data_IF_067409045837
#
_entry.id   IF_067409045837
#
_cell.length_a   1.000
_cell.length_b   1.000
_cell.length_c   1.000
_cell.angle_alpha   90.00
_cell.angle_beta   90.00
_cell.angle_gamma   90.00
#
_symmetry.space_group_name_H-M   'P 1'
#
loop_
_entity.id
_entity.type
_entity.pdbx_description
1 polymer ?
#
# COMPACT_ATOMS: atom_id res chain seq x y z
N UNK A 1 -43.44 26.60 -37.06
CA UNK A 1 -43.02 25.10 -36.86
C UNK A 1 -42.45 25.43 -34.68
N UNK A 2 -42.86 24.61 -33.65
CA UNK A 2 -42.28 25.08 -32.42
C UNK A 2 -41.33 24.31 -32.60
N UNK A 3 -39.96 24.44 -32.00
CA UNK A 3 -39.02 24.16 -31.30
C UNK A 3 -38.74 22.65 -30.92
N UNK A 4 -38.42 21.71 -30.57
CA UNK A 4 -38.78 20.77 -29.29
C UNK A 4 -37.00 20.76 -28.43
N UNK A 5 -37.85 21.14 -27.12
CA UNK A 5 -36.58 20.98 -26.21
C UNK A 5 -36.42 19.37 -26.03
N UNK A 6 -34.48 19.42 -26.80
CA UNK A 6 -34.14 18.43 -26.64
C UNK A 6 -34.17 18.16 -24.80
N UNK A 7 -34.53 17.48 -24.33
CA UNK A 7 -34.57 16.58 -23.10
C UNK A 7 -32.93 16.05 -22.70
N UNK A 8 -31.97 16.73 -22.09
CA UNK A 8 -30.74 15.99 -21.82
C UNK A 8 -31.03 14.97 -20.40
N UNK A 9 -30.89 14.06 -21.44
CA UNK A 9 -30.58 12.52 -20.50
C UNK A 9 -30.22 12.88 -19.60
N UNK A 10 -30.08 13.32 -18.12
CA UNK A 10 -29.07 12.83 -17.20
C UNK A 10 -29.16 11.27 -16.55
N UNK A 11 -28.13 11.03 -17.21
CA UNK A 11 -28.04 9.44 -16.65
C UNK A 11 -27.63 9.39 -15.60
N UNK A 12 -27.72 8.60 -14.44
CA UNK A 12 -28.29 8.60 -12.95
C UNK A 12 -26.75 8.56 -12.95
N UNK A 13 -25.84 10.05 -12.87
CA UNK A 13 -24.68 10.20 -11.77
C UNK A 13 -24.51 8.88 -10.66
N UNK A 14 -24.19 7.72 -10.73
CA UNK A 14 -23.69 7.14 -9.33
C UNK A 14 -22.74 7.90 -8.35
N UNK A 15 -23.45 8.63 -7.37
CA UNK A 15 -22.32 9.54 -6.90
C UNK A 15 -22.05 8.32 -5.40
N UNK A 16 -20.70 8.39 -5.33
CA UNK A 16 -20.44 7.37 -4.76
C UNK A 16 -20.67 8.00 -3.17
N UNK A 17 -21.39 6.58 -2.60
CA UNK A 17 -21.76 6.97 -1.03
C UNK A 17 -20.29 7.58 -0.72
N UNK A 18 -20.80 8.53 0.38
CA UNK A 18 -19.51 9.05 1.43
C UNK A 18 -19.18 8.07 2.20
N UNK A 19 -19.86 7.11 2.95
CA UNK A 19 -19.64 6.13 3.74
C UNK A 19 -18.78 5.11 3.13
N UNK A 20 -18.25 4.52 1.73
CA UNK A 20 -17.45 3.68 1.29
C UNK A 20 -16.27 4.28 1.40
N UNK A 21 -16.09 5.11 0.74
CA UNK A 21 -14.56 6.34 0.88
C UNK A 21 -14.30 6.44 1.94
N UNK A 22 -14.53 6.90 3.11
CA UNK A 22 -14.82 6.58 4.69
C UNK A 22 -14.07 5.44 5.04
N UNK A 23 -14.73 4.20 4.72
CA UNK A 23 -14.23 2.90 5.51
C UNK A 23 -12.84 2.75 4.78
N UNK A 24 -12.76 2.93 3.59
CA UNK A 24 -11.51 2.16 2.94
C UNK A 24 -10.21 3.83 3.68
N UNK A 25 -10.37 4.97 3.61
CA UNK A 25 -9.81 5.16 4.43
C UNK A 25 -9.42 5.23 5.79
N UNK A 26 -10.63 4.84 6.35
CA UNK A 26 -10.29 4.32 7.86
C UNK A 26 -9.11 3.12 8.33
N UNK A 27 -10.01 2.20 7.22
CA UNK A 27 -9.33 0.71 7.08
C UNK A 27 -7.69 1.14 6.43
N UNK A 28 -7.42 2.00 5.39
CA UNK A 28 -6.12 2.34 5.07
C UNK A 28 -5.47 2.87 6.25
N UNK A 29 -5.73 3.45 7.03
CA UNK A 29 -5.10 4.64 7.92
C UNK A 29 -4.79 3.38 9.33
N UNK A 30 -5.80 2.47 9.88
CA UNK A 30 -5.19 1.56 10.72
C UNK A 30 -4.09 0.09 10.44
N UNK A 31 -4.41 0.22 8.95
CA UNK A 31 -3.39 -0.89 8.59
C UNK A 31 -2.31 -0.10 8.38
N UNK A 32 -1.94 1.12 7.84
CA UNK A 32 -0.68 1.69 7.92
C UNK A 32 -0.36 1.64 9.30
N UNK A 33 -0.48 2.19 10.32
CA UNK A 33 -0.50 2.15 11.67
C UNK A 33 -0.62 0.84 12.43
N UNK A 34 -0.80 -0.19 12.01
CA UNK A 34 -0.21 -1.58 12.52
C UNK A 34 0.58 -2.06 11.81
N UNK A 35 0.91 -1.39 10.18
CA UNK A 35 2.31 -2.14 9.88
C UNK A 35 3.72 -1.11 10.68
N UNK A 36 3.43 -0.24 11.04
CA UNK A 36 4.38 0.89 11.68
C UNK A 36 4.51 0.11 13.00
N UNK A 37 3.64 -0.04 13.88
CA UNK A 37 3.87 -0.30 14.90
C UNK A 37 4.42 -2.09 15.63
N UNK A 38 4.12 -3.12 14.32
CA UNK A 38 5.31 -3.82 13.79
C UNK A 38 6.41 -4.25 13.78
N UNK A 39 6.25 -2.98 12.57
CA UNK A 39 7.93 -2.84 12.21
C UNK A 39 9.05 -2.37 13.51
N UNK A 40 8.32 -1.77 14.72
CA UNK A 40 9.08 -1.20 15.80
C UNK A 40 9.01 -2.45 16.62
N UNK A 41 7.93 -3.13 16.82
CA UNK A 41 8.31 -4.28 17.27
C UNK A 41 9.02 -5.33 17.19
N UNK A 42 9.21 -5.75 16.11
CA UNK A 42 10.21 -6.18 15.64
C UNK A 42 11.69 -5.52 15.74
N UNK A 43 11.65 -4.49 15.77
CA UNK A 43 13.24 -3.80 16.04
C UNK A 43 13.27 -4.55 17.45
N UNK A 44 12.55 -3.98 18.34
CA UNK A 44 12.56 -4.29 19.92
C UNK A 44 12.52 -5.50 20.42
N UNK A 45 12.12 -6.77 19.38
CA UNK A 45 12.54 -8.27 19.16
C UNK A 45 14.11 -8.66 18.93
N UNK A 46 14.42 -8.05 17.57
CA UNK A 46 15.86 -8.38 17.10
C UNK A 46 17.14 -7.77 17.51
N UNK A 47 16.49 -6.32 19.38
CA UNK A 47 17.59 -5.86 19.85
C UNK A 47 17.66 -7.07 20.76
N UNK A 48 16.64 -7.42 21.42
CA UNK A 48 16.38 -8.31 22.44
C UNK A 48 17.26 -9.66 21.92
N UNK A 49 16.71 -9.87 20.75
CA UNK A 49 17.90 -11.55 20.35
C UNK A 49 19.11 -11.16 20.82
N UNK A 50 19.69 -9.92 20.60
CA UNK A 50 20.86 -9.74 20.23
C UNK A 50 21.78 -9.28 21.74
N UNK A 51 20.92 -9.10 22.82
CA UNK A 51 21.43 -9.47 24.22
C UNK A 51 21.71 -10.51 24.48
N UNK A 52 21.53 -11.61 24.02
CA UNK A 52 22.14 -13.08 24.18
C UNK A 52 21.33 -13.49 24.63
N UNK A 53 20.65 -13.76 25.85
CA UNK A 53 20.07 -14.22 27.21
C UNK A 53 18.37 -14.90 26.67
N UNK A 54 18.16 -14.06 25.55
CA UNK A 54 16.56 -14.46 24.94
C UNK A 54 16.58 -14.93 23.31
N UNK A 55 17.91 -15.24 23.06
CA UNK A 55 17.47 -14.92 20.96
C UNK A 55 17.05 -16.35 20.36
N UNK A 56 17.45 -17.44 21.08
CA UNK A 56 15.74 -18.30 20.41
C UNK A 56 14.54 -17.84 20.02
N UNK A 57 13.84 -17.31 21.44
CA UNK A 57 12.47 -17.48 21.70
C UNK A 57 12.37 -15.82 21.31
N UNK A 58 13.16 -14.66 21.24
CA UNK A 58 13.13 -13.54 20.56
C UNK A 58 12.90 -13.36 18.75
N UNK A 59 13.49 -14.26 18.46
CA UNK A 59 13.79 -14.47 16.95
C UNK A 59 12.42 -15.47 16.13
N UNK A 60 11.98 -16.14 17.33
CA UNK A 60 11.12 -16.87 16.72
C UNK A 60 9.94 -16.41 16.78
N UNK A 61 9.50 -15.45 17.49
CA UNK A 61 8.49 -14.92 18.17
C UNK A 61 8.64 -13.71 17.01
N UNK A 62 9.51 -12.81 16.80
CA UNK A 62 9.94 -12.06 15.65
C UNK A 62 9.43 -12.94 14.04
N UNK A 63 9.98 -14.10 13.44
CA UNK A 63 9.29 -14.16 12.52
C UNK A 63 7.76 -14.75 12.88
N UNK A 64 7.52 -15.03 13.66
CA UNK A 64 6.08 -15.39 13.88
C UNK A 64 5.29 -13.37 13.40
N UNK A 65 5.56 -12.44 14.49
CA UNK A 65 5.01 -11.72 14.17
C UNK A 65 4.74 -11.08 12.84
N UNK A 66 6.19 -11.24 11.54
CA UNK A 66 6.22 -11.21 10.01
C UNK A 66 5.49 -11.53 9.70
N UNK A 67 5.38 -13.21 9.87
CA UNK A 67 4.28 -13.66 9.43
C UNK A 67 2.63 -13.71 9.56
N UNK A 68 2.25 -13.47 10.62
CA UNK A 68 0.80 -13.35 11.47
C UNK A 68 0.24 -11.65 10.71
N UNK A 69 0.71 -10.79 11.34
CA UNK A 69 0.87 -9.93 11.31
C UNK A 69 1.35 -8.58 10.56
N UNK A 70 2.66 -8.68 10.36
CA UNK A 70 3.33 -8.15 9.72
C UNK A 70 2.71 -7.47 7.86
N UNK A 71 2.92 -8.97 7.78
CA UNK A 71 2.72 -9.17 6.09
C UNK A 71 1.73 -8.63 5.37
N UNK A 72 0.50 -9.45 6.57
CA UNK A 72 -0.83 -9.22 5.78
C UNK A 72 -1.53 -7.51 6.14
N UNK A 73 -0.88 -6.78 7.43
CA UNK A 73 -0.78 -5.22 7.50
C UNK A 73 -0.47 -4.64 5.94
N UNK A 74 1.18 -4.46 6.24
CA UNK A 74 1.58 -4.45 5.00
C UNK A 74 0.94 -4.08 3.70
N UNK A 75 0.14 -5.46 3.26
CA UNK A 75 -0.41 -5.67 2.07
C UNK A 75 -1.80 -4.55 1.80
N UNK A 76 -2.43 -5.23 3.20
CA UNK A 76 -3.46 -3.88 3.79
C UNK A 76 -3.46 -2.82 3.44
N UNK A 77 -2.54 -1.79 3.74
CA UNK A 77 -2.13 -0.68 3.75
C UNK A 77 -1.90 -0.56 2.33
N UNK A 78 -0.76 -1.03 2.08
CA UNK A 78 -0.14 -0.76 0.16
C UNK A 78 -1.96 -1.27 -1.04
N UNK A 79 -2.46 -1.86 -0.51
CA UNK A 79 -3.60 -1.94 -1.45
C UNK A 79 -4.86 -0.94 -1.31
N UNK A 80 -5.14 -0.45 -0.15
CA UNK A 80 -6.08 0.17 0.26
C UNK A 80 -5.66 1.89 -0.36
N UNK A 81 -3.99 1.94 -0.47
CA UNK A 81 -3.73 3.38 -0.75
C UNK A 81 -3.40 3.37 -2.31
N UNK A 82 -3.33 1.73 -2.94
CA UNK A 82 -3.53 1.95 -4.15
C UNK A 82 -4.89 2.42 -4.75
N UNK A 83 -5.99 1.75 -4.15
CA UNK A 83 -7.40 2.01 -4.34
C UNK A 83 -7.93 3.79 -4.09
N UNK A 84 -7.28 3.98 -2.94
CA UNK A 84 -7.17 5.42 -2.68
C UNK A 84 -6.70 6.43 -3.84
N UNK A 85 -5.40 5.91 -3.96
CA UNK A 85 -4.90 6.62 -5.12
C UNK A 85 -5.18 6.89 -6.73
N UNK A 86 -6.21 5.46 -7.31
CA UNK A 86 -6.51 5.44 -8.27
C UNK A 86 -8.03 5.25 -8.63
N UNK A 87 -8.62 5.47 -7.44
CA UNK A 87 -10.57 5.89 -7.22
C UNK A 87 -10.66 7.26 -6.72
N UNK A 88 -9.79 7.91 -6.12
CA UNK A 88 -10.39 9.56 -5.80
C UNK A 88 -9.10 10.24 -6.85
N UNK A 89 -10.25 11.48 -7.04
CA UNK A 89 -9.54 12.41 -7.77
C UNK A 89 -8.38 12.75 -7.30
N UNK A 90 -7.60 12.58 -6.62
CA UNK A 90 -6.20 12.53 -6.26
C UNK A 90 -5.26 11.98 -7.51
N UNK A 91 -5.52 10.92 -8.14
CA UNK A 91 -4.87 10.55 -8.80
C UNK A 91 -2.98 10.10 -8.67
N UNK A 92 -3.04 8.87 -8.87
CA UNK A 92 -1.36 8.69 -8.64
C UNK A 92 -0.19 9.56 -8.83
N UNK A 93 -0.46 10.06 -10.24
CA UNK A 93 0.46 11.07 -10.69
C UNK A 93 0.73 12.60 -10.31
N UNK A 94 -0.89 12.90 -10.21
CA UNK A 94 -0.59 14.60 -9.65
C UNK A 94 0.21 15.21 -8.90
N UNK A 95 0.55 14.28 -7.58
CA UNK A 95 0.83 15.18 -6.29
C UNK A 95 2.32 13.90 -5.79
N UNK A 96 3.19 15.25 -6.16
CA UNK A 96 5.13 14.39 -6.46
C UNK A 96 5.03 13.73 -4.58
N UNK A 97 4.29 13.96 -3.59
CA UNK A 97 4.13 13.87 -2.24
C UNK A 97 3.47 11.96 -2.18
N UNK A 98 2.42 12.08 -3.21
CA UNK A 98 1.59 10.54 -3.42
C UNK A 98 2.58 9.79 -3.75
N UNK A 99 3.36 10.45 -5.06
CA UNK A 99 4.07 9.20 -5.87
C UNK A 99 5.43 8.69 -5.17
N UNK A 100 6.22 9.90 -4.39
CA UNK A 100 7.02 9.59 -3.13
C UNK A 100 6.72 8.32 -2.15
N UNK A 101 5.46 8.27 -1.51
CA UNK A 101 4.89 7.40 -0.78
C UNK A 101 4.68 6.47 -1.18
N UNK A 102 4.39 6.07 -2.37
CA UNK A 102 4.06 5.02 -3.28
C UNK A 102 5.54 4.09 -3.39
N UNK A 103 6.72 4.78 -4.30
CA UNK A 103 7.82 4.60 -4.32
C UNK A 103 8.40 3.86 -2.94
N UNK A 104 8.40 4.89 -1.94
CA UNK A 104 8.54 4.46 -0.81
C UNK A 104 8.17 3.08 0.17
N UNK A 105 6.75 2.86 -0.66
CA UNK A 105 6.05 1.25 0.08
C UNK A 105 6.19 0.47 -0.73
N UNK A 106 6.39 0.51 -2.07
CA UNK A 106 6.95 -0.87 -2.99
C UNK A 106 8.64 -0.97 -2.45
N UNK A 107 9.61 0.07 -2.16
CA UNK A 107 10.87 -0.27 -1.80
C UNK A 107 10.82 -1.39 -0.76
N UNK A 108 9.66 -0.83 0.86
CA UNK A 108 9.18 -1.43 1.69
C UNK A 108 8.85 -2.45 1.88
N UNK A 109 8.17 -3.11 0.99
CA UNK A 109 7.22 -4.08 0.62
C UNK A 109 8.80 -5.00 -0.15
N UNK A 110 9.15 -4.68 -0.82
CA UNK A 110 10.32 -5.51 -1.58
C UNK A 110 10.95 -6.25 -0.27
N UNK A 111 11.80 -5.26 0.16
CA UNK A 111 12.48 -5.08 1.19
C UNK A 111 12.04 -6.12 2.68
N UNK A 112 10.88 -5.91 3.01
CA UNK A 112 10.22 -7.07 3.88
C UNK A 112 10.28 -8.02 3.16
N UNK A 113 9.53 -8.57 1.60
CA UNK A 113 9.71 -9.86 1.41
C UNK A 113 10.64 -10.30 1.32
N UNK A 114 11.30 -9.88 0.63
CA UNK A 114 12.67 -10.54 -0.45
C UNK A 114 14.26 -10.54 0.54
N UNK A 115 14.03 -9.50 1.77
CA UNK A 115 15.52 -9.41 2.09
C UNK A 115 14.82 -9.75 3.93
N UNK A 116 13.81 -9.42 4.73
CA UNK A 116 13.93 -9.11 5.77
C UNK A 116 13.41 -10.75 6.49
N UNK A 117 11.95 -10.83 5.73
CA UNK A 117 11.30 -12.32 5.97
C UNK A 117 12.19 -13.45 5.91
N UNK A 118 13.10 -13.90 4.95
CA UNK A 118 13.99 -14.88 4.64
C UNK A 118 15.53 -14.67 6.10
N UNK A 119 15.71 -13.25 6.04
CA UNK A 119 16.63 -13.55 6.67
C UNK A 119 16.14 -13.84 8.29
N UNK A 120 15.37 -13.21 9.14
CA UNK A 120 14.05 -13.66 10.03
C UNK A 120 13.87 -15.25 9.82
N UNK A 121 13.51 -15.58 9.04
CA UNK A 121 13.42 -16.93 8.97
C UNK A 121 14.82 -18.27 9.28
N UNK A 122 15.67 -17.55 8.59
CA UNK A 122 17.20 -17.98 8.92
C UNK A 122 17.41 -17.99 10.21
N UNK A 123 17.65 -16.77 10.89
CA UNK A 123 17.65 -16.46 11.89
C UNK A 123 17.54 -16.84 13.34
N UNK A 124 16.10 -17.56 12.97
CA UNK A 124 15.21 -18.33 13.73
C UNK A 124 15.45 -19.87 13.71
N UNK A 125 16.02 -20.63 12.99
CA UNK A 125 16.67 -21.79 12.19
C UNK A 125 17.60 -21.83 13.17
N UNK A 126 18.73 -21.26 13.19
CA UNK A 126 19.71 -21.26 13.90
C UNK A 126 19.87 -20.50 15.07
N UNK A 127 18.98 -19.65 15.80
CA UNK A 127 19.08 -19.00 16.90
C UNK A 127 20.11 -18.03 16.59
N UNK A 128 20.61 -17.84 16.00
CA UNK A 128 21.90 -16.87 15.66
C UNK A 128 21.26 -14.92 15.08
N UNK A 129 21.26 -14.08 16.15
CA UNK A 129 21.09 -12.84 15.94
C UNK A 129 21.68 -11.97 15.08
N UNK A 130 21.46 -11.56 14.03
CA UNK A 130 22.45 -10.86 12.98
C UNK A 130 21.63 -8.89 13.70
N UNK A 131 22.34 -8.14 13.25
CA UNK A 131 22.36 -6.91 13.81
C UNK A 131 21.60 -6.42 12.65
N UNK A 132 22.08 -6.91 11.16
CA UNK A 132 21.25 -6.11 10.13
C UNK A 132 19.89 -6.27 9.96
N UNK A 133 19.41 -7.09 11.19
CA UNK A 133 17.95 -7.14 11.36
C UNK A 133 16.90 -6.61 12.27
N UNK A 134 18.08 -5.61 13.57
CA UNK A 134 17.71 -4.54 13.81
C UNK A 134 17.59 -3.57 12.91
N UNK A 135 18.88 -3.37 12.65
CA UNK A 135 19.21 -2.40 11.18
C UNK A 135 17.65 -2.02 10.36
N UNK A 136 17.64 -2.97 9.64
CA UNK A 136 16.77 -3.25 8.69
C UNK A 136 15.39 -2.91 9.51
N UNK A 137 14.78 -3.45 10.62
CA UNK A 137 13.27 -2.92 11.33
C UNK A 137 13.35 -1.78 11.83
N UNK A 138 14.51 -1.03 11.94
CA UNK A 138 14.88 0.40 12.47
C UNK A 138 14.31 1.32 11.35
N UNK A 139 14.94 0.57 10.24
CA UNK A 139 15.02 1.62 9.13
C UNK A 139 13.63 1.57 8.20
N UNK A 140 13.18 0.44 8.25
CA UNK A 140 11.75 0.12 7.82
C UNK A 140 10.93 1.43 8.88
N UNK A 141 10.78 0.76 10.52
CA UNK A 141 9.99 1.86 10.90
C UNK A 141 10.15 3.25 10.99
N UNK A 142 11.41 3.73 10.98
CA UNK A 142 12.06 5.26 9.98
C UNK A 142 11.36 5.79 8.95
N UNK A 143 11.36 4.53 7.58
CA UNK A 143 10.66 5.15 6.73
C UNK A 143 8.80 5.21 6.86
N UNK A 144 8.21 4.10 7.49
CA UNK A 144 7.33 4.28 7.93
C UNK A 144 6.76 5.72 8.39
N UNK A 145 7.25 6.00 9.66
CA UNK A 145 7.58 7.54 10.23
C UNK A 145 7.68 8.98 9.52
N UNK A 146 8.17 8.56 8.50
CA UNK A 146 9.02 9.60 7.53
C UNK A 146 7.47 10.07 6.62
N UNK A 147 6.79 8.45 6.36
CA UNK A 147 5.45 8.59 5.31
C UNK A 147 4.34 9.15 5.61
N UNK A 148 4.43 8.67 6.90
CA UNK A 148 3.74 10.01 8.23
C UNK A 148 3.84 10.99 8.23
N UNK A 149 4.83 11.81 8.27
CA UNK A 149 5.54 13.53 8.11
C UNK A 149 5.31 13.82 6.91
N UNK A 150 5.57 12.94 5.75
CA UNK A 150 4.75 13.38 4.88
C UNK A 150 3.51 13.64 4.18
N UNK A 151 2.38 13.08 4.80
CA UNK A 151 1.36 13.11 5.26
C UNK A 151 0.66 14.35 5.44
N UNK A 152 1.73 14.68 6.80
CA UNK A 152 0.95 15.94 7.40
C UNK A 152 1.53 17.33 7.02
N UNK A 153 2.99 17.31 6.53
CA UNK A 153 3.42 18.28 5.69
C UNK A 153 3.26 18.93 4.29
N UNK A 154 3.12 17.54 3.57
CA UNK A 154 2.74 17.87 1.89
C UNK A 154 3.44 18.56 1.45
N UNK A 155 4.73 18.25 1.88
CA UNK A 155 5.90 19.46 1.53
C UNK A 155 6.19 19.63 -0.64
N UNK A 156 5.48 19.25 -1.06
CA UNK A 156 5.58 19.34 -2.76
C UNK A 156 4.17 19.32 -3.23
N UNK A 157 4.04 20.28 -4.10
CA UNK A 157 3.08 20.81 -4.95
C UNK A 157 2.75 19.79 -6.14
N UNK A 158 1.95 20.39 -6.91
CA UNK A 158 1.39 19.27 -8.27
C UNK A 158 2.67 19.19 -9.37
N UNK A 159 2.19 17.79 -10.03
CA UNK A 159 3.25 17.86 -11.22
C UNK A 159 2.59 18.15 -11.58
N UNK A 160 3.74 18.55 -13.05
CA UNK A 160 4.01 19.64 -13.72
C UNK A 160 2.90 19.18 -14.74
N UNK A 161 3.17 17.62 -15.12
CA UNK A 161 1.54 17.45 -16.19
C UNK A 161 0.77 16.61 -15.90
N UNK A 162 -0.04 17.64 -14.84
CA UNK A 162 -1.10 17.50 -14.21
C UNK A 162 -2.08 18.36 -14.91
N UNK A 163 -3.40 17.74 -15.57
CA UNK A 163 -4.17 18.55 -15.93
C UNK A 163 -5.23 19.54 -15.04
N UNK A 164 -5.26 20.51 -15.16
CA UNK A 164 -6.10 21.25 -13.93
C UNK A 164 -7.63 20.55 -13.67
N UNK A 165 -7.76 20.05 -14.40
CA UNK A 165 -9.53 19.48 -14.30
C UNK A 165 -9.35 18.40 -13.53
N UNK A 166 -10.11 18.40 -12.75
CA UNK A 166 -10.74 17.44 -11.73
C UNK A 166 -11.20 16.22 -11.96
N UNK A 167 -10.22 14.39 -12.17
CA UNK A 167 -10.97 13.63 -12.47
C UNK A 167 -12.24 13.39 -11.78
N UNK A 168 -13.66 12.63 -12.25
CA UNK A 168 -14.44 12.47 -11.75
C UNK A 168 -14.29 11.39 -10.54
N UNK A 169 -14.64 11.25 -9.07
CA UNK A 169 -14.45 9.98 -8.83
C UNK A 169 -14.82 8.77 -9.05
N UNK A 170 -14.07 7.31 -9.41
CA UNK A 170 -14.74 6.32 -9.50
C UNK A 170 -15.49 6.11 -9.45
N UNK A 171 -16.66 5.02 -10.31
CA UNK A 171 -17.85 4.65 -9.44
C UNK A 171 -17.73 3.87 -8.31
N UNK A 172 -18.44 3.12 -7.49
CA UNK A 172 -18.65 2.70 -6.31
C UNK A 172 -18.46 1.05 -6.00
N UNK A 173 -17.91 0.72 -7.72
CA UNK A 173 -18.19 -0.73 -7.64
C UNK A 173 -16.39 -0.90 -7.86
N UNK A 174 -15.37 -0.08 -8.29
CA UNK A 174 -14.47 0.09 -7.64
C UNK A 174 -13.75 -0.13 -6.42
N UNK A 175 -14.32 0.99 -5.40
CA UNK A 175 -13.86 0.95 -4.32
C UNK A 175 -14.97 -0.52 -4.47
N UNK A 176 -15.27 -1.62 -3.95
CA UNK A 176 -16.28 -2.77 -3.08
C UNK A 176 -15.13 -4.13 -4.00
N UNK A 177 -15.04 -4.17 -5.30
CA UNK A 177 -13.80 -4.79 -5.95
C UNK A 177 -12.50 -4.48 -5.35
N UNK A 178 -11.66 -3.00 -5.19
CA UNK A 178 -10.89 -3.14 -4.40
C UNK A 178 -10.87 -3.77 -3.19
N UNK A 179 -11.68 -3.55 -1.74
CA UNK A 179 -11.80 -4.18 -0.84
C UNK A 179 -11.89 -5.55 -0.99
N UNK A 180 -12.34 -6.50 -2.09
CA UNK A 180 -11.86 -7.34 -2.19
C UNK A 180 -11.02 -8.64 -2.71
N UNK A 181 -10.28 -7.83 -3.10
CA UNK A 181 -9.21 -8.53 -3.69
C UNK A 181 -7.77 -8.74 -2.66
N UNK A 182 -7.39 -7.83 -1.41
CA UNK A 182 -6.86 -7.72 -0.51
C UNK A 182 -7.04 -8.68 0.43
N UNK A 183 -8.40 -9.21 0.81
CA UNK A 183 -8.82 -9.98 1.11
C UNK A 183 -8.92 -11.39 0.73
N UNK A 184 -8.81 -11.41 -0.43
CA UNK A 184 -8.56 -12.84 -1.28
C UNK A 184 -7.37 -13.00 -1.56
N UNK A 185 -6.11 -11.99 -1.73
CA UNK A 185 -4.89 -12.54 -1.80
C UNK A 185 -3.84 -12.99 -0.24
N UNK A 186 -4.79 -11.94 1.49
CA UNK A 186 -4.68 -12.08 2.44
C UNK A 186 -5.14 -13.74 2.73
N UNK A 187 -6.59 -14.21 2.25
CA UNK A 187 -6.98 -15.44 2.64
C UNK A 187 -6.09 -16.60 1.77
N UNK A 188 -5.51 -16.23 0.17
CA UNK A 188 -4.71 -17.16 0.01
C UNK A 188 -3.57 -17.67 0.24
N UNK A 189 -2.73 -15.98 0.57
CA UNK A 189 -1.89 -16.03 1.13
C UNK A 189 -1.53 -16.99 2.73
N UNK A 190 -2.66 -17.02 3.54
CA UNK A 190 -2.66 -17.89 4.98
C UNK A 190 -2.92 -19.00 4.46
N UNK A 191 -3.76 -19.66 3.38
CA UNK A 191 -3.90 -20.95 3.33
C UNK A 191 -3.21 -21.86 2.21
N UNK A 192 -2.34 -20.87 1.44
CA UNK A 192 -1.01 -21.64 0.65
C UNK A 192 0.32 -21.65 1.13
N UNK A 193 0.51 -20.47 2.27
CA UNK A 193 1.98 -20.96 2.76
C UNK A 193 2.76 -20.17 2.02
N UNK A 194 2.67 -19.24 1.29
CA UNK A 194 3.54 -18.98 0.21
C UNK A 194 2.67 -17.00 0.01
N UNK A 195 3.72 -16.19 0.57
CA UNK A 195 3.24 -14.84 -0.54
C UNK A 195 3.41 -14.99 -1.60
N UNK A 196 2.60 -15.06 -2.50
CA UNK A 196 2.84 -14.61 -4.12
C UNK A 196 2.52 -12.96 -4.40
N UNK A 197 3.11 -11.91 -4.28
CA UNK A 197 2.58 -10.59 -4.74
C UNK A 197 2.85 -10.83 -6.35
N UNK A 198 2.35 -11.90 -6.68
CA UNK A 198 2.03 -11.96 -8.07
C UNK A 198 1.31 -11.01 -8.56
N UNK A 199 -0.03 -10.99 -7.96
CA UNK A 199 -1.53 -10.22 -7.94
C UNK A 199 -1.56 -9.42 -8.35
N UNK A 200 -0.54 -8.17 -6.73
CA UNK A 200 -0.55 -6.51 -7.02
C UNK A 200 0.70 -6.50 -7.82
N UNK A 201 1.64 -7.09 -8.71
CA UNK A 201 2.10 -6.82 -9.83
C UNK A 201 1.24 -7.28 -11.27
N UNK A 202 0.27 -7.72 -11.37
CA UNK A 202 -0.87 -7.85 -12.60
C UNK A 202 -1.46 -7.21 -12.16
N UNK A 203 -2.30 -6.35 -11.33
CA UNK A 203 -3.03 -5.61 -10.98
C UNK A 203 -2.46 -4.11 -11.60
N UNK A 204 -1.28 -4.12 -11.13
CA UNK A 204 -0.10 -2.97 -11.60
C UNK A 204 -0.48 -2.54 -12.71
N UNK A 205 0.38 -3.69 -13.71
CA UNK A 205 0.25 -3.97 -15.49
C UNK A 205 -1.08 -3.83 -15.55
N UNK A 206 -2.03 -4.15 -15.31
CA UNK A 206 -3.50 -4.10 -15.81
C UNK A 206 -3.60 -2.50 -15.32
N UNK A 207 -3.63 -1.86 -14.67
CA UNK A 207 -4.27 -0.31 -14.40
C UNK A 207 -3.00 0.38 -14.82
N UNK A 208 -1.42 -0.11 -15.42
CA UNK A 208 -0.88 1.01 -16.44
C UNK A 208 -1.41 0.46 -17.81
N UNK A 209 -1.84 -0.43 -18.03
CA UNK A 209 -2.30 -0.76 -19.53
C UNK A 209 -3.52 -0.31 -19.68
N UNK A 210 -4.45 -0.18 -18.51
CA UNK A 210 -6.10 -0.05 -18.73
C UNK A 210 -5.94 1.55 -18.68
N UNK A 211 -5.39 2.44 -18.86
CA UNK A 211 -4.64 3.84 -19.19
C UNK A 211 -5.09 4.24 -20.78
N UNK A 212 -5.75 4.12 -21.56
CA UNK A 212 -5.93 4.95 -22.42
C UNK A 212 -5.53 6.35 -22.89
N UNK A 213 -4.58 6.16 -23.28
CA UNK A 213 -3.93 7.19 -24.17
C UNK A 213 -3.75 9.06 -23.99
N UNK A 214 -2.90 9.58 -23.83
CA UNK A 214 -2.76 10.65 -24.78
C UNK A 214 -1.68 10.20 -26.14
N UNK A 215 -2.09 9.70 -27.02
CA UNK A 215 -1.14 9.51 -28.34
C UNK A 215 -0.95 10.58 -28.75
N UNK A 216 0.40 10.47 -29.31
CA UNK A 216 1.20 11.04 -30.25
C UNK A 216 0.76 12.43 -30.21
N UNK A 217 1.96 13.28 -30.35
CA UNK A 217 2.89 13.61 -31.98
C UNK A 217 2.23 13.92 -32.93
N UNK A 218 1.58 15.06 -32.57
CA UNK A 218 0.62 16.04 -33.31
C UNK A 218 0.66 17.24 -33.24
N UNK A 219 2.17 18.00 -33.15
CA UNK A 219 2.18 19.43 -33.72
C UNK A 219 3.38 19.43 -34.51
N UNK A 220 3.31 18.16 -35.64
CA UNK A 220 3.68 18.88 -37.15
C UNK A 220 2.57 19.51 -38.11
#
# INVERSE_FOLDING_TARGET
MPESPIGRETGPVTRVSPRWRQTVVWLHVISSVAWMSQALSLCVLTLVALDGHHAGPAMLMAKRLDAVLLAPMANTAAFTGLLLAGATAWGFFRHWWVLVKFGLTLIQLYAGIFLLSPALTQAAATAVPVWQLAAGSALMASGLAFQVWISVAKPWSRTPWSTAAKPRPAPTWVFTAGLAAPIADTAAGIALGYPMPAFSLIMLAVLLVRRPETRLLRAG
#
